data_IF_720543671950
#
_entry.id   IF_720543671950
#
_cell.length_a   1.000
_cell.length_b   1.000
_cell.length_c   1.000
_cell.angle_alpha   90.00
_cell.angle_beta   90.00
_cell.angle_gamma   90.00
#
_symmetry.space_group_name_H-M   'P 1'
#
loop_
_entity.id
_entity.type
_entity.pdbx_description
1 polymer ?
#
# COMPACT_ATOMS: atom_id res chain seq x y z
N UNK A 1 20.99 17.34 8.81
CA UNK A 1 20.62 16.95 7.76
C UNK A 1 18.87 16.84 7.93
N UNK A 2 18.37 18.17 7.31
CA UNK A 2 16.70 17.98 8.00
C UNK A 2 16.39 16.98 7.27
N UNK A 3 15.41 16.19 7.77
CA UNK A 3 14.66 15.24 7.09
C UNK A 3 13.26 15.87 6.78
N UNK A 4 13.53 15.84 5.73
CA UNK A 4 11.94 16.36 4.48
C UNK A 4 11.38 15.40 4.99
N UNK A 5 10.39 15.30 5.89
CA UNK A 5 9.34 15.22 5.78
C UNK A 5 8.42 14.17 5.30
N UNK A 6 8.40 12.50 4.96
CA UNK A 6 7.31 12.11 4.15
C UNK A 6 6.28 12.76 3.75
N UNK A 7 6.37 13.47 2.22
CA UNK A 7 5.00 14.18 1.52
C UNK A 7 4.29 12.89 1.92
N UNK A 8 2.96 13.34 1.93
CA UNK A 8 1.54 12.29 2.18
C UNK A 8 1.14 12.12 1.36
N UNK A 9 0.54 10.44 1.60
CA UNK A 9 -0.58 9.67 1.19
C UNK A 9 -1.83 10.02 1.64
N UNK A 10 -2.43 10.30 0.66
CA UNK A 10 -4.06 10.30 1.01
C UNK A 10 -4.40 8.61 0.72
N UNK A 11 -5.17 8.47 1.34
CA UNK A 11 -6.50 6.78 0.96
C UNK A 11 -7.15 7.10 1.05
N UNK A 12 -7.93 7.16 -0.07
CA UNK A 12 -9.23 7.27 -0.55
C UNK A 12 -10.06 6.00 -0.25
N UNK A 13 -9.74 4.75 -0.43
CA UNK A 13 -10.40 3.68 -0.10
C UNK A 13 -9.71 2.62 0.15
N UNK A 14 -10.29 1.77 0.98
CA UNK A 14 -10.02 0.45 1.69
C UNK A 14 -11.23 -0.33 1.55
N UNK A 15 -10.90 -1.33 0.77
CA UNK A 15 -12.22 -2.79 0.35
C UNK A 15 -11.19 -3.80 1.17
N UNK A 16 -11.89 -4.50 2.05
CA UNK A 16 -11.93 -5.69 2.54
C UNK A 16 -12.68 -6.46 2.19
N UNK A 17 -11.90 -7.81 1.76
CA UNK A 17 -12.85 -9.68 0.97
C UNK A 17 -12.36 -10.52 1.57
N UNK A 18 -12.83 -11.82 1.27
CA UNK A 18 -12.43 -12.92 1.64
C UNK A 18 -12.41 -13.09 3.04
N UNK A 19 -13.35 -12.49 4.04
CA UNK A 19 -13.20 -12.71 5.40
C UNK A 19 -11.67 -12.21 6.23
N UNK A 20 -11.94 -11.00 5.38
CA UNK A 20 -10.41 -9.90 6.09
C UNK A 20 -9.37 -10.46 5.28
N UNK A 21 -9.59 -11.41 4.46
CA UNK A 21 -7.90 -11.92 4.30
C UNK A 21 -7.11 -11.28 3.02
N UNK A 22 -7.91 -10.44 2.33
CA UNK A 22 -7.56 -9.49 1.17
C UNK A 22 -8.03 -8.30 1.38
N UNK A 23 -7.46 -7.31 1.40
CA UNK A 23 -7.12 -5.68 1.24
C UNK A 23 -6.57 -5.21 -0.02
N UNK A 24 -7.89 -4.47 -0.70
CA UNK A 24 -7.74 -2.99 -1.00
C UNK A 24 -7.15 -1.83 -1.02
N UNK A 25 -6.20 -1.26 -1.12
CA UNK A 25 -5.97 0.37 -1.09
C UNK A 25 -5.66 0.92 -2.09
N UNK A 26 -6.53 1.86 -2.25
CA UNK A 26 -6.54 2.78 -3.45
C UNK A 26 -6.16 4.08 -2.41
N UNK A 27 -4.86 4.88 -3.04
CA UNK A 27 -4.42 6.15 -2.70
C UNK A 27 -4.03 7.15 -3.84
N UNK A 28 -3.75 8.21 -3.31
CA UNK A 28 -2.77 9.23 -4.22
C UNK A 28 -1.85 10.08 -3.62
N UNK A 29 -0.77 10.69 -4.81
CA UNK A 29 -0.04 11.83 -3.79
C UNK A 29 0.35 12.47 -4.93
N UNK A 30 0.77 13.90 -4.75
CA UNK A 30 1.23 13.99 -5.62
C UNK A 30 3.28 14.25 -5.56
N UNK A 31 3.99 13.47 -4.89
CA UNK A 31 5.07 12.70 -4.46
C UNK A 31 5.72 11.31 -5.32
N UNK A 32 6.32 10.83 -6.47
CA UNK A 32 6.32 9.88 -6.51
C UNK A 32 7.27 9.10 -5.57
N UNK A 33 7.75 9.78 -4.85
CA UNK A 33 8.90 8.85 -3.81
C UNK A 33 8.35 8.82 -2.72
N UNK A 34 6.95 9.09 -2.35
CA UNK A 34 6.46 8.77 -1.14
C UNK A 34 5.64 7.52 -1.71
N UNK A 35 4.95 7.55 -2.93
CA UNK A 35 3.95 6.06 -3.65
C UNK A 35 4.84 5.49 -3.11
N UNK A 36 6.02 5.27 -4.29
CA UNK A 36 7.33 4.22 -4.46
C UNK A 36 7.52 3.71 -2.89
N UNK A 37 7.99 4.60 -2.05
CA UNK A 37 8.10 3.97 -0.83
C UNK A 37 7.16 3.34 -0.01
N UNK A 38 5.85 4.02 0.07
CA UNK A 38 4.88 3.13 0.57
C UNK A 38 4.17 1.89 -0.03
N UNK A 39 4.97 1.88 -1.56
CA UNK A 39 4.48 0.53 -2.20
C UNK A 39 5.46 -0.88 -1.16
N UNK A 40 6.81 -0.07 -1.84
CA UNK A 40 7.87 -0.75 -0.96
C UNK A 40 8.05 -1.40 0.06
N UNK A 41 7.59 -0.49 1.45
CA UNK A 41 7.21 -0.77 2.71
C UNK A 41 6.01 -1.87 3.43
N UNK A 42 5.15 -1.84 2.24
CA UNK A 42 3.61 -2.77 1.97
C UNK A 42 4.38 -4.57 1.44
N UNK A 43 5.30 -4.08 0.59
CA UNK A 43 5.56 -5.53 -0.17
C UNK A 43 7.19 -5.87 0.50
N UNK A 44 7.82 -5.26 1.47
CA UNK A 44 8.54 -6.30 2.95
C UNK A 44 7.67 -6.50 4.17
N UNK A 45 5.94 -6.50 4.52
CA UNK A 45 5.87 -7.10 5.20
C UNK A 45 5.62 -8.45 4.63
N UNK A 46 6.04 -8.93 5.78
CA UNK A 46 6.10 -10.43 6.16
C UNK A 46 4.68 -10.84 6.32
N UNK A 47 3.51 -10.32 6.34
CA UNK A 47 2.05 -10.72 7.23
C UNK A 47 1.22 -10.61 6.16
N UNK A 48 1.69 -9.81 4.35
CA UNK A 48 1.27 -9.81 3.23
C UNK A 48 1.81 -10.12 1.76
N UNK A 49 1.18 -10.34 1.22
CA UNK A 49 1.36 -10.83 -0.28
C UNK A 49 0.93 -9.28 -1.46
N UNK A 50 1.93 -8.59 -1.61
CA UNK A 50 1.35 -7.42 -2.45
C UNK A 50 1.61 -7.32 -3.79
N UNK A 51 0.55 -6.76 -4.53
CA UNK A 51 0.64 -6.67 -5.79
C UNK A 51 0.09 -5.35 -6.48
N UNK A 52 1.16 -4.44 -6.70
CA UNK A 52 0.24 -3.40 -7.71
C UNK A 52 -0.86 -3.27 -9.22
N UNK A 53 -1.89 -3.26 -8.73
CA UNK A 53 -3.43 -3.02 -9.69
C UNK A 53 -2.77 -2.41 -10.91
N UNK A 54 -2.70 -1.24 -10.00
CA UNK A 54 -2.59 0.28 -10.98
C UNK A 54 -1.80 1.27 -10.55
N UNK A 55 -1.30 1.93 -11.34
CA UNK A 55 -0.70 3.34 -11.09
C UNK A 55 -0.81 4.37 -12.36
N UNK A 56 -1.66 5.05 -12.29
CA UNK A 56 -1.42 6.62 -12.76
C UNK A 56 -1.53 7.87 -12.30
N UNK A 57 -1.09 8.68 -13.15
CA UNK A 57 -0.98 10.46 -13.02
C UNK A 57 -2.24 10.83 -13.84
N UNK A 58 -3.05 11.60 -12.84
CA UNK A 58 -4.14 12.11 -12.93
C UNK A 58 -3.72 13.97 -13.49
N UNK A 59 -4.77 14.39 -13.99
CA UNK A 59 -4.86 15.68 -14.74
C UNK A 59 -4.05 16.69 -13.90
N UNK A 60 -4.33 16.72 -12.34
CA UNK A 60 -3.81 17.74 -11.12
C UNK A 60 -2.47 17.03 -10.88
N UNK A 61 -1.76 16.59 -11.52
CA UNK A 61 -0.29 16.00 -11.30
C UNK A 61 -0.19 14.85 -9.94
N UNK A 62 -1.59 14.54 -9.61
CA UNK A 62 -1.72 13.60 -8.71
C UNK A 62 -0.98 12.06 -9.47
N UNK A 63 -0.24 11.25 -8.74
CA UNK A 63 0.12 9.81 -8.84
C UNK A 63 -1.38 9.04 -7.79
N UNK A 64 -2.28 8.43 -8.36
CA UNK A 64 -3.15 7.11 -7.98
C UNK A 64 -2.41 5.57 -7.83
N UNK A 65 -2.60 5.26 -7.19
CA UNK A 65 -2.33 3.92 -6.89
C UNK A 65 -3.80 2.85 -6.57
N UNK A 66 -3.56 1.70 -6.66
CA UNK A 66 -4.34 0.63 -6.39
C UNK A 66 -3.54 -0.75 -6.10
N UNK A 67 -3.37 -1.00 -4.80
CA UNK A 67 -2.80 -1.98 -4.25
C UNK A 67 -3.41 -3.04 -3.83
N UNK A 68 -3.66 -4.61 -4.24
CA UNK A 68 -3.80 -5.29 -3.57
C UNK A 68 -3.10 -6.16 -2.55
N UNK A 69 -3.44 -6.19 -1.32
CA UNK A 69 -3.00 -6.70 -0.22
C UNK A 69 -3.20 -8.16 0.20
N UNK A 70 -2.92 -9.68 0.30
CA UNK A 70 -3.55 -10.81 0.63
C UNK A 70 -2.64 -10.90 2.10
N UNK A 71 -3.08 -11.50 3.03
CA UNK A 71 -2.69 -11.80 4.04
C UNK A 71 -2.48 -13.22 3.85
N UNK A 72 -0.57 -13.49 4.38
CA UNK A 72 -0.14 -14.41 3.91
C UNK A 72 -0.12 -15.36 5.65
N UNK A 73 -1.16 -16.18 5.98
CA UNK A 73 -0.83 -17.00 7.19
C UNK A 73 0.39 -17.93 7.09
N UNK A 74 1.02 -17.39 8.71
CA UNK A 74 2.22 -17.66 8.88
C UNK A 74 1.81 -19.01 9.61
N UNK A 75 1.65 -20.21 9.04
CA UNK A 75 0.84 -21.35 10.09
C UNK A 75 1.96 -21.94 11.14
N UNK A 76 3.09 -20.73 11.65
CA UNK A 76 3.78 -20.78 12.75
C UNK A 76 3.51 -19.99 13.87
N UNK A 77 2.68 -19.36 14.28
CA UNK A 77 2.60 -18.06 15.59
C UNK A 77 1.50 -19.22 16.48
N UNK A 78 1.11 -20.33 16.39
CA UNK A 78 0.44 -21.15 17.47
C UNK A 78 0.96 -21.65 18.29
N UNK A 79 2.49 -21.35 18.85
CA UNK A 79 3.45 -21.57 19.79
C UNK A 79 4.29 -20.78 20.91
N UNK A 80 3.48 -20.23 21.66
CA UNK A 80 3.75 -19.20 22.78
C UNK A 80 2.51 -19.77 23.86
#
# INVERSE_FOLDING_TARGET
IERIKPDKIDINELIFSENLKTLIIKGESNHVGSVSLFIVDMERSKHFDVELSKEEIKEDKKIFFELTARWISLENDQKI
#
